data_IF_476856710629
#
_entry.id   IF_476856710629
#
_cell.length_a   1.000
_cell.length_b   1.000
_cell.length_c   1.000
_cell.angle_alpha   90.00
_cell.angle_beta   90.00
_cell.angle_gamma   90.00
#
_symmetry.space_group_name_H-M   'P 1'
#
loop_
_entity.id
_entity.type
_entity.pdbx_description
1 polymer ?
#
# COMPACT_ATOMS: atom_id res chain seq x y z
N UNK A 1 -6.91 8.83 16.45
CA UNK A 1 -6.67 8.74 17.62
C UNK A 1 -6.23 10.27 18.34
N UNK A 2 -5.21 11.05 17.60
CA UNK A 2 -4.92 12.37 18.47
C UNK A 2 -6.31 13.21 18.27
N UNK A 3 -6.56 13.72 17.47
CA UNK A 3 -7.50 14.40 17.06
C UNK A 3 -9.18 13.97 18.22
N UNK A 4 -8.80 12.82 18.84
CA UNK A 4 -10.04 12.33 19.73
C UNK A 4 -9.36 12.54 21.13
N UNK A 5 -7.87 12.63 21.40
CA UNK A 5 -7.63 13.40 22.48
C UNK A 5 -7.56 13.87 22.79
N UNK A 6 -7.35 15.20 21.77
CA UNK A 6 -7.51 16.81 22.11
C UNK A 6 -8.77 17.25 22.15
N UNK A 7 -10.05 16.33 21.51
CA UNK A 7 -11.15 16.71 21.89
C UNK A 7 -11.79 16.35 23.35
N UNK A 8 -10.80 14.89 23.83
CA UNK A 8 -11.28 14.27 24.93
C UNK A 8 -10.98 15.12 26.04
N UNK A 9 -10.23 16.78 25.83
CA UNK A 9 -9.20 17.72 27.05
C UNK A 9 -8.16 16.79 27.55
N UNK A 10 -7.75 15.98 26.96
CA UNK A 10 -6.50 15.09 27.18
C UNK A 10 -5.54 15.81 26.42
N UNK A 11 -4.45 15.76 27.49
CA UNK A 11 -3.11 16.18 27.38
C UNK A 11 -2.45 14.90 26.79
N UNK A 12 -1.07 14.75 26.03
CA UNK A 12 -0.38 13.37 25.65
C UNK A 12 0.45 13.04 26.53
N UNK A 13 0.37 13.73 27.63
CA UNK A 13 1.11 13.14 29.10
C UNK A 13 0.29 12.66 29.46
N UNK A 14 -0.94 13.19 29.98
CA UNK A 14 -2.09 12.43 30.78
C UNK A 14 -2.68 11.20 30.53
N UNK A 15 -2.85 11.19 28.97
CA UNK A 15 -3.16 10.13 28.84
C UNK A 15 -2.16 8.99 28.22
N UNK A 16 -1.13 9.42 28.43
CA UNK A 16 -0.07 8.09 28.37
C UNK A 16 0.42 7.78 29.78
N UNK A 17 -0.10 8.43 31.01
CA UNK A 17 -0.17 8.44 32.08
C UNK A 17 -1.34 7.08 32.68
N UNK A 18 -2.52 7.38 32.52
CA UNK A 18 -3.76 6.85 32.16
C UNK A 18 -3.60 5.36 31.70
N UNK A 19 -3.32 5.09 30.46
CA UNK A 19 -2.80 4.04 29.72
C UNK A 19 -1.67 3.27 30.30
N UNK A 20 -0.76 3.66 30.94
CA UNK A 20 0.56 3.23 31.42
C UNK A 20 1.13 3.28 30.24
N UNK A 21 0.96 4.21 29.50
CA UNK A 21 2.17 4.27 28.15
C UNK A 21 3.03 5.03 28.69
N UNK A 22 4.69 4.95 27.65
CA UNK A 22 5.69 6.22 27.87
C UNK A 22 5.23 7.04 26.43
N UNK A 23 5.44 8.31 26.93
CA UNK A 23 5.07 9.84 25.91
C UNK A 23 5.24 9.05 24.56
N UNK A 24 6.78 8.25 24.86
CA UNK A 24 7.07 8.12 23.56
C UNK A 24 6.22 7.03 22.48
N UNK A 25 6.13 6.06 23.42
CA UNK A 25 4.96 5.24 22.68
C UNK A 25 3.25 5.97 22.17
N UNK A 26 2.85 6.96 22.94
CA UNK A 26 1.25 7.71 22.52
C UNK A 26 2.01 8.10 21.10
N UNK A 27 3.11 9.24 21.35
CA UNK A 27 3.58 10.03 20.05
C UNK A 27 3.79 9.01 19.19
N UNK A 28 3.89 7.94 18.98
CA UNK A 28 4.01 6.75 18.17
C UNK A 28 3.09 6.42 17.33
N UNK A 29 1.82 5.52 18.33
CA UNK A 29 0.58 5.31 18.13
C UNK A 29 -0.10 6.49 17.35
N UNK A 30 -0.12 7.72 18.13
CA UNK A 30 -0.90 8.98 17.42
C UNK A 30 0.06 9.38 15.53
N UNK A 31 0.80 8.71 15.92
CA UNK A 31 1.38 9.19 14.42
C UNK A 31 1.08 8.24 13.42
N UNK A 32 1.17 6.82 13.91
CA UNK A 32 0.71 5.59 13.31
C UNK A 32 2.29 5.53 12.78
N UNK A 33 3.50 5.55 13.32
CA UNK A 33 4.94 4.82 13.12
C UNK A 33 5.15 3.98 13.90
N UNK A 34 3.98 3.37 14.92
CA UNK A 34 4.03 1.52 15.03
C UNK A 34 2.68 1.10 15.23
N UNK A 35 2.92 -0.26 14.41
CA UNK A 35 1.76 -1.17 14.89
C UNK A 35 1.07 -0.88 15.99
N UNK A 36 -0.23 -0.56 16.10
CA UNK A 36 -1.16 -0.67 17.51
C UNK A 36 -2.35 -1.93 17.13
N UNK A 37 -2.23 -2.61 18.61
CA UNK A 37 -3.20 -3.75 18.60
C UNK A 37 -4.32 -3.10 18.54
N UNK A 38 -5.61 -3.65 18.13
CA UNK A 38 -6.70 -3.50 18.43
C UNK A 38 -6.94 -2.93 19.84
N UNK A 39 -6.21 -4.02 20.42
CA UNK A 39 -6.90 -3.56 22.54
C UNK A 39 -6.48 -1.94 22.36
N UNK A 40 -5.33 -1.65 22.24
CA UNK A 40 -4.75 -0.53 22.08
C UNK A 40 -5.30 0.77 21.67
N UNK A 41 -5.69 0.55 20.34
CA UNK A 41 -6.95 1.48 20.20
C UNK A 41 -8.21 1.80 20.37
N UNK A 42 -9.26 0.81 21.06
CA UNK A 42 -9.87 0.52 21.84
C UNK A 42 -9.79 0.99 23.06
N UNK A 43 -8.97 0.91 23.99
CA UNK A 43 -8.47 1.34 25.07
C UNK A 43 -8.61 3.22 25.19
N UNK A 44 -7.44 3.35 24.02
CA UNK A 44 -7.20 4.89 23.86
C UNK A 44 -8.63 5.33 23.37
N UNK A 45 -9.36 4.95 22.37
CA UNK A 45 -10.51 5.34 22.17
C UNK A 45 -11.52 5.93 23.31
N UNK A 46 -11.84 4.59 23.85
CA UNK A 46 -12.65 4.72 25.19
C UNK A 46 -12.33 5.42 25.85
N UNK A 47 -11.08 6.08 26.78
CA UNK A 47 -10.38 6.76 27.66
C UNK A 47 -10.91 7.97 27.20
N UNK A 48 -10.71 8.27 25.80
CA UNK A 48 -10.72 9.61 25.81
C UNK A 48 -12.19 10.18 24.88
N UNK A 49 -13.42 9.61 25.33
CA UNK A 49 -14.38 9.78 25.28
C UNK A 49 -15.08 9.36 23.79
N UNK A 50 -14.43 8.62 22.87
CA UNK A 50 -14.57 8.47 21.53
C UNK A 50 -16.68 8.18 21.22
N UNK A 51 -17.19 8.58 20.33
CA UNK A 51 -18.08 8.05 19.77
C UNK A 51 -18.06 7.02 19.29
N UNK A 52 -19.55 6.09 19.35
CA UNK A 52 -19.53 4.78 19.12
C UNK A 52 -19.37 4.32 17.92
N UNK A 53 -19.52 5.77 16.68
CA UNK A 53 -19.11 5.32 15.22
C UNK A 53 -17.61 5.69 15.23
N UNK A 54 -16.96 6.29 15.79
CA UNK A 54 -15.31 7.00 15.79
C UNK A 54 -14.95 5.83 16.58
N UNK A 55 -15.35 5.19 17.42
CA UNK A 55 -14.33 4.16 17.50
C UNK A 55 -15.03 2.66 16.80
N UNK A 56 -15.86 2.65 16.05
CA UNK A 56 -15.72 1.70 15.24
C UNK A 56 -15.06 1.59 14.12
N UNK A 57 -14.84 2.90 13.38
CA UNK A 57 -13.88 3.53 12.41
C UNK A 57 -12.66 3.02 13.11
N UNK A 58 -12.58 3.40 14.28
CA UNK A 58 -10.44 3.58 14.18
C UNK A 58 -10.36 1.54 14.28
N UNK A 59 -11.38 1.19 15.39
CA UNK A 59 -11.39 -0.48 15.51
C UNK A 59 -11.41 -1.09 13.73
N UNK A 60 -12.11 -0.70 13.03
CA UNK A 60 -12.40 -1.10 11.33
C UNK A 60 -10.95 -1.14 10.85
N UNK A 61 -9.54 0.42 10.87
CA UNK A 61 -8.76 0.44 10.45
C UNK A 61 -7.33 -0.17 11.07
N UNK A 62 -7.93 -0.88 12.55
CA UNK A 62 -6.57 -1.27 13.00
C UNK A 62 -6.78 -3.06 13.06
N UNK A 63 -7.91 -3.30 12.23
CA UNK A 63 -8.41 -4.83 12.08
C UNK A 63 -8.53 -4.90 10.54
N UNK A 64 -8.43 -3.80 9.85
CA UNK A 64 -8.14 -4.17 8.20
C UNK A 64 -6.74 -4.47 8.34
N UNK A 65 -7.30 -6.28 7.97
CA UNK A 65 -5.84 -7.14 7.35
C UNK A 65 -4.56 -6.22 6.70
N UNK A 66 -3.89 -6.41 6.52
CA UNK A 66 -2.49 -6.29 5.58
C UNK A 66 -3.18 -7.44 4.58
N UNK A 67 -4.13 -6.81 3.89
CA UNK A 67 -3.97 -7.90 2.28
C UNK A 67 -2.89 -7.66 1.52
N UNK A 68 -2.32 -6.81 1.61
CA UNK A 68 -1.05 -6.32 0.85
C UNK A 68 -1.67 -5.51 -0.70
N UNK A 69 -3.09 -4.90 -0.30
CA UNK A 69 -3.62 -3.85 -0.87
C UNK A 69 -3.22 -2.64 -0.12
N UNK A 70 -2.08 -1.99 -1.08
CA UNK A 70 -1.23 -0.56 -0.47
C UNK A 70 -1.76 0.85 -1.60
N UNK A 71 -2.59 0.50 -2.45
CA UNK A 71 -2.90 1.84 -3.18
C UNK A 71 -3.77 2.95 -2.02
N UNK A 72 -3.67 3.02 -1.39
CA UNK A 72 -4.13 4.14 -0.32
C UNK A 72 -3.57 5.33 -1.33
N UNK A 73 -4.61 6.04 -1.81
CA UNK A 73 -4.40 7.43 -3.03
C UNK A 73 -4.57 8.49 -1.73
N UNK A 74 -2.86 8.84 -1.49
CA UNK A 74 -2.76 9.58 -0.45
C UNK A 74 -3.13 10.87 -1.36
N UNK A 75 -4.01 11.54 -0.50
CA UNK A 75 -4.56 13.10 -1.51
C UNK A 75 -3.54 14.49 -0.65
N UNK A 76 -2.12 13.85 -0.37
CA UNK A 76 -1.35 15.12 0.13
C UNK A 76 -0.53 14.74 -1.60
N UNK A 77 -0.83 16.11 -2.00
CA UNK A 77 -0.40 16.40 -3.17
C UNK A 77 1.06 17.04 -3.49
N UNK A 78 2.07 16.64 -2.54
CA UNK A 78 3.04 16.50 -2.68
C UNK A 78 4.21 15.34 -2.66
N UNK A 79 3.32 14.11 -2.75
CA UNK A 79 4.10 12.55 -3.40
C UNK A 79 4.12 12.32 -5.07
N UNK A 80 4.78 13.56 -5.48
CA UNK A 80 4.95 13.59 -6.82
C UNK A 80 5.34 11.73 -7.57
N UNK A 81 4.78 10.74 -7.54
CA UNK A 81 4.53 9.35 -7.76
C UNK A 81 5.71 8.89 -7.19
N UNK A 82 6.71 9.26 -5.84
CA UNK A 82 7.49 8.87 -4.91
C UNK A 82 7.11 7.78 -3.79
N UNK A 83 5.78 8.22 -3.47
CA UNK A 83 5.13 7.29 -2.66
C UNK A 83 4.19 5.68 -3.21
N UNK A 84 4.38 5.96 -4.48
CA UNK A 84 3.37 4.95 -5.08
C UNK A 84 4.46 3.90 -5.90
N UNK A 85 6.00 4.71 -6.56
CA UNK A 85 7.00 3.70 -6.72
C UNK A 85 7.07 2.87 -5.83
N UNK A 86 7.34 3.53 -4.01
CA UNK A 86 7.77 2.65 -3.48
C UNK A 86 6.78 1.60 -2.60
N UNK A 87 5.24 1.75 -2.56
CA UNK A 87 4.03 1.00 -2.90
C UNK A 87 4.64 -0.16 -3.54
N UNK A 88 4.50 0.16 -4.86
CA UNK A 88 4.68 -0.69 -6.13
C UNK A 88 5.61 -1.97 -5.59
N UNK A 89 7.01 -1.25 -5.06
CA UNK A 89 8.22 -1.97 -4.83
C UNK A 89 7.74 -3.27 -3.95
N UNK A 90 7.23 -2.76 -2.90
CA UNK A 90 7.11 -3.55 -1.67
C UNK A 90 6.05 -4.61 -2.07
N UNK A 91 4.72 -4.53 -3.00
CA UNK A 91 4.07 -5.05 -3.13
C UNK A 91 4.50 -6.33 -4.42
N UNK A 92 5.62 -5.55 -5.39
CA UNK A 92 6.74 -6.77 -6.67
C UNK A 92 7.13 -7.61 -5.60
N UNK A 93 8.15 -7.60 -4.47
CA UNK A 93 8.82 -8.17 -3.86
C UNK A 93 8.13 -9.47 -3.12
N UNK A 94 6.55 -8.95 -2.90
CA UNK A 94 5.62 -10.19 -2.33
C UNK A 94 4.94 -10.89 -3.13
N UNK A 95 4.68 -10.33 -4.27
CA UNK A 95 4.09 -11.15 -5.49
C UNK A 95 4.67 -12.74 -5.35
N UNK A 96 3.62 -13.43 -5.89
CA UNK A 96 3.60 -14.98 -7.07
C UNK A 96 3.43 -14.45 -8.25
N UNK A 97 3.13 -13.60 -9.04
CA UNK A 97 3.19 -13.26 -10.28
C UNK A 97 2.59 -11.99 -10.23
N UNK A 98 3.40 -11.17 -11.41
CA UNK A 98 3.20 -10.00 -12.16
C UNK A 98 2.40 -9.94 -13.19
N UNK A 99 1.35 -9.56 -13.44
CA UNK A 99 0.66 -9.21 -14.75
C UNK A 99 0.55 -7.94 -15.15
N UNK A 100 1.00 -6.96 -16.10
CA UNK A 100 0.95 -5.68 -16.71
C UNK A 100 0.29 -5.58 -17.53
N UNK A 101 -0.67 -4.69 -18.27
CA UNK A 101 -1.21 -4.53 -19.54
C UNK A 101 -0.74 -2.59 -19.75
N UNK A 102 -0.16 -2.70 -20.92
CA UNK A 102 -0.07 -1.49 -21.25
C UNK A 102 -0.48 -0.74 -22.17
N UNK A 103 -1.12 0.72 -23.08
CA UNK A 103 -1.71 0.76 -24.05
C UNK A 103 -0.55 2.09 -24.63
N UNK A 104 0.18 2.59 -24.38
CA UNK A 104 0.88 3.13 -24.90
C UNK A 104 2.59 3.69 -24.57
N UNK A 105 2.95 2.88 -23.17
CA UNK A 105 4.20 2.98 -22.91
C UNK A 105 4.59 1.48 -22.27
N UNK A 106 6.39 1.05 -22.42
CA UNK A 106 6.95 -0.22 -21.75
C UNK A 106 6.58 -0.60 -20.53
N UNK A 107 6.19 -1.69 -19.81
CA UNK A 107 6.28 -1.72 -18.33
C UNK A 107 6.88 -0.95 -17.39
N UNK A 108 7.14 -1.01 -16.39
CA UNK A 108 7.53 -0.07 -15.79
C UNK A 108 8.99 -0.61 -15.70
N UNK A 109 8.93 -1.89 -15.13
CA UNK A 109 10.17 -3.03 -14.71
C UNK A 109 10.59 -2.90 -15.85
N UNK A 110 10.61 -2.84 -16.98
CA UNK A 110 11.05 -3.45 -18.41
C UNK A 110 11.41 -2.14 -18.90
N UNK A 111 11.78 -0.64 -18.25
CA UNK A 111 12.15 0.55 -19.03
C UNK A 111 13.42 0.80 -18.60
N UNK A 112 14.62 1.28 -19.63
CA UNK A 112 15.73 1.98 -19.65
C UNK A 112 15.99 3.32 -18.82
N UNK A 113 16.74 3.52 -18.87
CA UNK A 113 16.83 5.05 -17.72
C UNK A 113 16.22 6.16 -18.99
N UNK A 114 17.09 5.89 -19.74
CA UNK A 114 16.64 6.95 -21.03
C UNK A 114 15.01 7.32 -21.13
N UNK A 115 14.10 5.87 -21.27
CA UNK A 115 13.00 5.90 -21.31
C UNK A 115 12.17 6.34 -20.31
N UNK A 116 12.39 6.00 -19.13
CA UNK A 116 11.89 6.45 -17.69
C UNK A 116 11.68 7.66 -17.98
N UNK A 117 13.03 8.37 -18.14
CA UNK A 117 13.58 10.07 -17.97
C UNK A 117 12.46 10.49 -18.97
N UNK A 118 12.76 9.92 -20.23
CA UNK A 118 11.57 10.81 -21.23
C UNK A 118 10.01 10.53 -21.41
N UNK A 119 9.70 9.50 -20.53
CA UNK A 119 8.26 9.44 -20.15
C UNK A 119 7.94 10.38 -18.83
N UNK A 120 8.84 10.41 -17.65
CA UNK A 120 8.53 11.32 -16.38
C UNK A 120 8.09 13.03 -17.29
N UNK A 121 9.41 13.15 -17.95
CA UNK A 121 9.45 14.65 -18.70
C UNK A 121 8.22 14.93 -19.61
N UNK A 122 7.86 13.53 -20.88
CA UNK A 122 6.54 13.99 -21.55
C UNK A 122 5.62 14.04 -20.91
N UNK A 123 5.00 13.39 -19.35
CA UNK A 123 3.94 13.47 -18.73
C UNK A 123 3.68 14.77 -18.17
N UNK A 124 5.07 15.39 -17.76
CA UNK A 124 4.93 16.92 -17.18
C UNK A 124 4.43 16.97 -15.62
N UNK A 125 4.02 15.64 -15.14
CA UNK A 125 2.99 15.34 -14.02
C UNK A 125 4.53 15.60 -12.44
N UNK A 126 5.32 15.89 -12.97
CA UNK A 126 6.40 15.71 -11.66
C UNK A 126 7.56 17.09 -11.63
N UNK A 127 7.58 17.91 -10.69
CA UNK A 127 9.37 18.56 -11.35
C UNK A 127 10.41 18.10 -11.28
N UNK A 128 10.78 19.11 -12.44
CA UNK A 128 12.11 18.31 -13.19
C UNK A 128 13.34 18.34 -12.36
N UNK A 129 13.18 18.43 -11.20
CA UNK A 129 14.39 18.17 -10.01
C UNK A 129 13.83 17.07 -9.29
N UNK A 130 12.91 16.25 -9.47
CA UNK A 130 12.66 15.11 -8.77
C UNK A 130 13.02 13.89 -10.10
N UNK A 131 12.31 14.50 -11.26
CA UNK A 131 12.69 13.41 -12.07
C UNK A 131 13.94 12.17 -12.10
N UNK A 132 14.97 12.94 -11.57
CA UNK A 132 16.50 12.09 -11.61
C UNK A 132 15.96 10.77 -10.13
N UNK A 133 15.51 11.53 -9.01
CA UNK A 133 15.29 10.36 -7.93
C UNK A 133 14.31 9.28 -8.60
N UNK A 134 13.06 10.01 -8.96
CA UNK A 134 11.67 8.76 -9.69
C UNK A 134 12.24 7.67 -10.65
N UNK A 135 13.54 8.61 -11.36
CA UNK A 135 14.26 7.36 -11.91
C UNK A 135 15.18 6.46 -11.66
N UNK A 136 15.71 6.76 -10.48
CA UNK A 136 16.61 5.79 -9.76
C UNK A 136 15.60 4.83 -9.03
N UNK A 137 14.63 5.35 -8.54
CA UNK A 137 13.50 4.07 -8.01
C UNK A 137 13.10 3.25 -8.62
N UNK A 138 12.84 4.22 -9.84
CA UNK A 138 12.18 2.94 -11.16
C UNK A 138 13.10 1.75 -11.47
N UNK A 139 14.28 1.93 -11.48
CA UNK A 139 15.47 1.24 -12.10
C UNK A 139 15.91 0.44 -10.79
N UNK A 140 15.71 1.18 -9.89
CA UNK A 140 16.06 0.32 -8.43
C UNK A 140 14.67 -1.28 -8.27
N UNK A 141 13.59 -0.75 -8.53
CA UNK A 141 12.79 -1.67 -8.97
C UNK A 141 12.90 -2.80 -9.69
N UNK A 142 13.94 -2.85 -10.46
CA UNK A 142 14.27 -3.70 -11.72
C UNK A 142 14.74 -5.12 -11.26
N UNK A 143 15.23 -4.97 -9.64
CA UNK A 143 16.21 -5.99 -8.73
C UNK A 143 15.28 -7.07 -8.91
N UNK A 144 13.85 -7.07 -8.74
CA UNK A 144 12.73 -7.94 -8.49
C UNK A 144 12.80 -9.18 -9.42
N UNK A 145 13.31 -8.67 -10.71
CA UNK A 145 13.60 -9.41 -11.95
C UNK A 145 15.39 -10.55 -11.88
N UNK A 146 15.85 -9.76 -11.03
CA UNK A 146 16.91 -10.71 -10.76
C UNK A 146 17.16 -11.43 -9.69
N UNK A 147 15.98 -11.46 -8.85
CA UNK A 147 15.82 -12.56 -7.62
C UNK A 147 15.66 -14.21 -8.33
N UNK A 148 16.24 -15.06 -6.96
CA UNK A 148 15.22 -16.64 -7.29
C UNK A 148 13.61 -16.36 -6.98
N UNK A 149 13.21 -15.94 -8.57
CA UNK A 149 11.57 -15.82 -8.94
C UNK A 149 11.30 -17.36 -9.11
N UNK A 150 10.90 -17.68 -8.46
CA UNK A 150 9.67 -19.25 -8.31
C UNK A 150 8.92 -19.43 -8.25
N UNK A 151 7.77 -18.57 -9.54
CA UNK A 151 6.20 -18.44 -9.36
C UNK A 151 6.13 -19.73 -9.91
N UNK A 152 5.18 -20.60 -9.10
CA UNK A 152 4.39 -21.50 -9.30
C UNK A 152 3.54 -21.21 -10.79
N UNK A 153 3.77 -22.00 -11.73
CA UNK A 153 3.24 -22.05 -13.41
C UNK A 153 1.58 -22.12 -13.09
N UNK A 154 0.68 -20.74 -13.24
CA UNK A 154 -0.33 -21.15 -13.35
C UNK A 154 -0.69 -22.06 -14.39
N UNK A 155 -1.33 -23.21 -14.00
CA UNK A 155 -2.35 -24.24 -14.60
C UNK A 155 -3.45 -23.07 -14.98
N UNK A 156 -3.21 -22.78 -16.32
CA UNK A 156 -4.34 -22.15 -16.94
C UNK A 156 -5.92 -23.20 -17.08
N UNK A 157 -7.03 -23.72 -15.79
CA UNK A 157 -7.51 -24.44 -16.00
C UNK A 157 -8.63 -23.78 -17.14
N UNK A 158 -8.45 -24.14 -18.68
CA UNK A 158 -9.50 -23.67 -19.45
C UNK A 158 -9.05 -25.77 -20.19
N UNK A 159 -10.09 -26.34 -19.00
CA UNK A 159 -10.78 -27.71 -19.38
C UNK A 159 -11.75 -26.90 -20.47
N UNK A 160 -11.27 -26.74 -21.46
CA UNK A 160 -12.50 -26.48 -22.92
C UNK A 160 -12.51 -28.13 -22.89
N UNK A 161 -14.01 -28.61 -22.40
CA UNK A 161 -14.58 -29.67 -22.86
C UNK A 161 -15.17 -29.45 -24.62
N UNK A 162 -14.23 -30.04 -25.14
CA UNK A 162 -15.07 -29.97 -26.51
C UNK A 162 -16.05 -31.24 -26.71
N UNK A 163 -17.43 -30.61 -26.61
CA UNK A 163 -18.26 -32.15 -26.65
C UNK A 163 -18.14 -32.29 -28.13
N UNK A 164 -17.70 -33.62 -28.30
CA UNK A 164 -17.84 -34.26 -29.47
C UNK A 164 -19.10 -34.33 -29.59
N UNK A 165 -19.70 -33.75 -30.36
CA UNK A 165 -21.49 -34.26 -30.84
C UNK A 165 -20.93 -35.16 -31.97
N UNK A 166 -21.34 -36.20 -31.90
CA UNK A 166 -21.32 -37.85 -32.58
C UNK A 166 -23.00 -37.81 -32.41
N UNK A 167 -23.61 -37.23 -33.74
CA UNK A 167 -24.98 -37.17 -34.88
C UNK A 167 -24.35 -38.29 -35.45
N UNK A 168 -24.89 -39.35 -35.47
CA UNK A 168 -24.92 -40.92 -36.50
C UNK A 168 -26.08 -41.63 -36.24
N UNK A 169 -27.34 -41.28 -37.08
CA UNK A 169 -27.68 -42.20 -37.86
C UNK A 169 -27.57 -43.64 -38.22
N UNK A 170 -28.32 -44.15 -38.12
CA UNK A 170 -28.55 -45.62 -38.21
C UNK A 170 -29.90 -46.55 -37.56
#
# INVERSE_FOLDING_TARGET
>A
MRRIRERGGFSAKDLADLLAWSASRMSRVESGRRGTTVIDVVTHAATCGALPEERARLVELATATDDGYWLRPNSAAGSHGLLGLTSLANQESVATAITSFHLAALPGLLQIEGYARGLFEWAGAVPRDLIDELVARRLDRQKVLHGHWHPEPRSTGARTRCGTSSAGHG
#
